data_IF_603665722272
#
_entry.id   IF_603665722272
#
_cell.length_a   1.000
_cell.length_b   1.000
_cell.length_c   1.000
_cell.angle_alpha   90.00
_cell.angle_beta   90.00
_cell.angle_gamma   90.00
#
_symmetry.space_group_name_H-M   'P 1'
#
loop_
_entity.id
_entity.type
_entity.pdbx_description
1 polymer ?
#
# COMPACT_ATOMS: atom_id res chain seq x y z
N UNK A 1 3.83 -25.38 1.95
CA UNK A 1 3.00 -25.23 1.35
C UNK A 1 2.96 -23.77 1.76
N UNK A 2 4.13 -23.29 0.84
CA UNK A 2 4.05 -21.44 1.45
C UNK A 2 2.80 -20.52 0.96
N UNK A 3 1.56 -20.40 1.42
CA UNK A 3 0.78 -19.62 1.08
C UNK A 3 1.18 -18.25 0.98
N UNK A 4 1.80 -17.42 0.07
CA UNK A 4 2.13 -16.74 -0.25
C UNK A 4 0.99 -15.80 -0.52
N UNK A 5 0.24 -15.23 0.30
CA UNK A 5 -0.82 -14.24 0.22
C UNK A 5 -0.74 -13.21 -0.96
N UNK A 6 -0.79 -13.57 -2.30
CA UNK A 6 -0.76 -13.06 -3.77
C UNK A 6 -1.74 -11.37 -3.55
N UNK A 7 -1.32 -10.52 -3.67
CA UNK A 7 -2.16 -9.61 -3.63
C UNK A 7 -3.22 -9.46 -4.98
N UNK A 8 -3.89 -9.18 -4.66
CA UNK A 8 -5.26 -8.88 -5.20
C UNK A 8 -4.92 -8.37 -6.74
N UNK A 9 -5.43 -8.68 -8.14
CA UNK A 9 -4.69 -7.96 -9.31
C UNK A 9 -4.79 -6.47 -9.86
N UNK A 10 -6.44 -5.92 -9.18
CA UNK A 10 -5.94 -4.91 -8.76
C UNK A 10 -4.77 -4.16 -7.96
N UNK A 11 -4.66 -4.40 -6.74
CA UNK A 11 -3.59 -3.95 -5.76
C UNK A 11 -1.88 -4.52 -6.87
N UNK A 12 -2.14 -6.21 -7.03
CA UNK A 12 -1.31 -6.67 -8.06
C UNK A 12 -0.12 -5.45 -9.09
N UNK A 13 -1.12 -5.46 -10.10
CA UNK A 13 -0.77 -4.24 -11.41
C UNK A 13 0.18 -2.56 -10.83
N UNK A 14 -0.67 -2.20 -9.72
CA UNK A 14 0.17 -0.76 -8.94
C UNK A 14 1.13 -1.26 -8.62
N UNK A 15 1.34 -2.39 -8.14
CA UNK A 15 2.69 -2.74 -7.26
C UNK A 15 4.00 -3.36 -8.14
N UNK A 16 3.59 -3.55 -9.21
CA UNK A 16 4.33 -3.93 -10.33
C UNK A 16 4.81 -2.86 -11.05
N UNK A 17 3.84 -1.82 -10.92
CA UNK A 17 3.85 -0.87 -11.86
C UNK A 17 5.20 0.43 -11.27
N UNK A 18 4.93 0.64 -10.07
CA UNK A 18 5.85 1.19 -9.21
C UNK A 18 6.42 0.24 -7.95
N UNK A 19 7.70 1.12 -8.15
CA UNK A 19 8.76 0.72 -6.79
C UNK A 19 8.77 0.59 -5.73
N UNK A 20 7.82 1.66 -5.35
CA UNK A 20 7.35 2.08 -4.14
C UNK A 20 5.67 2.17 -4.36
N UNK A 21 4.67 1.21 -2.99
CA UNK A 21 3.28 1.65 -3.33
C UNK A 21 2.82 1.77 -1.74
N UNK A 22 2.53 3.18 -0.96
CA UNK A 22 1.66 3.10 0.02
C UNK A 22 0.24 3.65 -0.04
N UNK A 23 -0.66 2.94 0.12
CA UNK A 23 -1.82 3.39 0.31
C UNK A 23 -2.01 4.02 1.66
N UNK A 24 -3.00 5.03 1.86
CA UNK A 24 -2.90 5.47 3.08
C UNK A 24 -4.63 6.37 3.22
N UNK A 25 -4.71 7.33 4.46
CA UNK A 25 -5.76 7.99 4.19
C UNK A 25 -5.71 8.99 4.61
N UNK A 26 -6.44 10.32 4.04
CA UNK A 26 -5.81 11.86 4.72
C UNK A 26 -5.93 12.02 6.38
N UNK A 27 -6.76 11.29 7.06
CA UNK A 27 -7.12 11.39 7.99
C UNK A 27 -5.90 10.47 9.13
N UNK A 28 -4.88 9.85 8.63
CA UNK A 28 -4.32 8.54 9.28
C UNK A 28 -3.27 9.60 9.80
N UNK A 29 -2.68 9.60 10.97
CA UNK A 29 -1.44 10.02 11.55
C UNK A 29 -0.25 9.43 11.56
N UNK A 30 -0.60 7.76 11.46
CA UNK A 30 0.65 7.41 10.96
C UNK A 30 1.12 7.30 9.76
N UNK A 31 -0.27 7.72 8.69
CA UNK A 31 0.38 7.70 7.32
C UNK A 31 0.38 9.30 7.06
N UNK A 32 0.48 10.05 7.99
CA UNK A 32 1.45 11.25 7.44
C UNK A 32 2.88 10.55 8.03
N UNK A 33 2.99 10.45 9.18
CA UNK A 33 3.94 9.73 9.29
C UNK A 33 5.36 8.89 8.51
N UNK A 34 4.79 7.31 8.16
CA UNK A 34 4.95 7.27 6.39
C UNK A 34 5.67 7.96 5.48
N UNK A 35 4.51 8.95 5.43
CA UNK A 35 4.61 9.54 3.73
C UNK A 35 5.57 10.73 4.05
N UNK A 36 6.05 11.61 5.08
CA UNK A 36 7.19 11.74 5.47
C UNK A 36 8.54 10.96 5.15
N UNK A 37 8.89 9.75 5.67
CA UNK A 37 9.52 8.79 5.43
C UNK A 37 10.60 8.80 4.28
N UNK A 38 9.21 8.74 3.62
CA UNK A 38 9.50 7.76 1.77
C UNK A 38 9.60 9.02 1.15
N UNK A 39 9.17 10.27 1.24
CA UNK A 39 9.73 11.39 1.25
C UNK A 39 11.25 12.05 1.35
N UNK A 40 11.65 11.20 2.43
CA UNK A 40 12.97 11.99 2.94
C UNK A 40 14.28 10.89 2.48
N UNK A 41 13.52 9.33 1.71
CA UNK A 41 14.30 8.78 1.38
C UNK A 41 14.83 9.17 0.13
N UNK A 42 14.51 9.64 -0.80
CA UNK A 42 14.55 10.06 -1.87
C UNK A 42 14.19 8.86 -3.15
N UNK A 43 13.53 7.87 -2.87
CA UNK A 43 12.71 7.24 -3.78
C UNK A 43 11.73 7.40 -4.49
N UNK A 44 11.24 6.77 -5.52
CA UNK A 44 10.35 6.84 -6.41
C UNK A 44 8.89 6.47 -5.61
N UNK A 45 8.07 6.63 -5.05
CA UNK A 45 6.99 6.47 -4.25
C UNK A 45 5.63 6.70 -4.48
N UNK A 46 4.99 5.92 -4.95
CA UNK A 46 3.19 6.21 -5.44
C UNK A 46 2.88 5.96 -4.22
N UNK A 47 1.54 7.29 -3.44
CA UNK A 47 0.94 7.30 -2.93
C UNK A 47 -0.60 6.91 -3.69
N UNK A 48 -1.20 6.72 -2.72
CA UNK A 48 -3.00 6.30 -3.16
C UNK A 48 -3.28 6.85 -1.85
N UNK A 49 -4.33 7.84 -1.65
CA UNK A 49 -5.42 8.36 -1.06
C UNK A 49 -6.59 7.64 -0.82
N UNK A 50 -6.94 6.72 -0.23
CA UNK A 50 -8.13 5.88 -0.44
C UNK A 50 -9.57 6.48 0.12
N UNK A 51 -8.87 7.22 0.84
CA UNK A 51 -10.78 8.89 0.83
C UNK A 51 -10.54 9.61 -0.21
N UNK A 52 -10.04 9.78 -1.00
CA UNK A 52 -9.61 10.72 -2.02
C UNK A 52 -9.81 10.05 -3.47
N UNK A 53 -9.31 8.98 -3.56
CA UNK A 53 -9.18 8.05 -4.98
C UNK A 53 -10.62 7.33 -5.16
N UNK A 54 -11.07 7.82 -6.78
CA UNK A 54 -12.56 7.70 -6.84
C UNK A 54 -13.10 6.16 -6.81
N UNK A 55 -11.80 5.03 -6.94
CA UNK A 55 -11.81 3.72 -7.01
C UNK A 55 -12.03 3.22 -5.35
N UNK A 56 -11.53 4.50 -4.12
CA UNK A 56 -10.86 4.32 -3.01
C UNK A 56 -11.27 3.15 -1.88
N UNK A 57 -12.57 2.87 -2.36
CA UNK A 57 -13.60 1.86 -1.22
C UNK A 57 -13.24 0.38 -2.01
N UNK A 58 -13.27 0.17 -3.41
CA UNK A 58 -13.17 -1.19 -3.98
C UNK A 58 -11.25 -1.52 -3.46
N UNK A 59 -10.88 -0.18 -3.66
CA UNK A 59 -9.17 -0.42 -3.29
C UNK A 59 -9.07 -0.68 -1.68
N UNK A 60 -9.93 -0.34 -0.61
CA UNK A 60 -9.61 -0.63 0.86
C UNK A 60 -10.49 -2.26 0.65
N UNK A 61 -11.35 -2.56 0.35
CA UNK A 61 -11.78 -3.72 0.00
C UNK A 61 -10.67 -5.30 -0.35
N UNK A 62 -10.02 -4.27 -1.11
CA UNK A 62 -8.96 -5.24 -2.46
C UNK A 62 -7.96 -5.64 -1.28
N UNK A 63 -7.76 -4.47 -0.15
CA UNK A 63 -6.42 -4.22 0.87
C UNK A 63 -6.95 -5.01 2.10
N UNK A 64 -8.39 -5.50 2.21
CA UNK A 64 -8.88 -6.01 3.70
C UNK A 64 -7.74 -7.42 3.22
N UNK A 65 -7.96 -8.25 2.60
CA UNK A 65 -7.44 -9.43 2.28
C UNK A 65 -5.59 -9.27 2.75
N UNK A 66 -4.70 -8.49 2.90
CA UNK A 66 -3.38 -8.13 2.62
C UNK A 66 -3.48 -7.57 4.30
N UNK A 67 -4.33 -6.78 4.25
CA UNK A 67 -3.95 -5.68 6.17
C UNK A 67 -5.05 -5.58 6.59
N UNK A 68 -5.48 -5.31 7.94
CA UNK A 68 -6.47 -5.09 8.26
C UNK A 68 -6.78 -3.31 8.80
N UNK A 69 -5.39 -2.64 8.33
CA UNK A 69 -5.31 -0.87 9.05
C UNK A 69 -4.10 -0.72 7.18
N UNK A 70 -4.23 0.77 7.54
CA UNK A 70 -3.56 1.82 6.90
C UNK A 70 -2.04 2.29 7.66
N UNK A 71 -1.27 2.71 7.30
CA UNK A 71 -1.08 2.21 6.21
C UNK A 71 -0.20 1.34 5.17
N UNK A 72 -0.76 0.74 4.32
CA UNK A 72 0.05 -0.68 3.61
C UNK A 72 0.78 -0.04 2.62
N UNK A 73 2.13 -0.85 2.90
CA UNK A 73 3.41 -0.31 2.18
C UNK A 73 4.13 -1.54 1.64
N UNK A 74 4.17 -1.39 0.00
CA UNK A 74 4.53 -2.14 -0.60
C UNK A 74 6.12 -1.77 -1.13
N UNK A 75 7.46 -2.46 -1.01
CA UNK A 75 8.56 -2.13 -1.65
C UNK A 75 8.48 -3.15 -2.69
N UNK A 76 8.57 -3.10 -3.77
CA UNK A 76 8.28 -4.07 -5.05
C UNK A 76 6.92 -4.41 -4.66
N UNK A 77 6.96 -5.76 -5.17
CA UNK A 77 5.79 -7.03 -4.71
C UNK A 77 5.60 -7.77 -3.89
N UNK A 78 6.68 -7.16 -2.20
CA UNK A 78 6.53 -7.16 -1.06
C UNK A 78 6.44 -6.64 -0.54
N UNK A 79 4.90 -7.14 0.84
CA UNK A 79 4.12 -6.37 1.56
C UNK A 79 4.85 -6.06 2.79
N UNK A 80 5.27 -4.89 2.88
CA UNK A 80 6.29 -4.89 4.43
C UNK A 80 5.43 -4.98 5.57
N UNK A 81 5.95 -6.15 6.55
CA UNK A 81 5.24 -6.12 8.04
C UNK A 81 4.54 -7.31 7.64
N UNK A 82 4.73 -8.33 5.94
CA UNK A 82 4.46 -9.27 6.10
C UNK A 82 5.31 -10.55 6.71
N UNK A 83 4.77 -11.35 7.60
CA UNK A 83 5.78 -12.36 8.17
C UNK A 83 6.35 -13.08 6.65
N UNK A 84 7.18 -13.60 6.55
CA UNK A 84 8.12 -14.56 5.63
C UNK A 84 8.02 -15.55 5.84
#
# INVERSE_FOLDING_TARGET
MQYETEPPESIRKMVVENPVVIFTVSTCYLCLAVKRLFRGLAVNTTVFELDEEPDGKELEKALMWLSSAVPVVFVGVKLLGSVD
#
